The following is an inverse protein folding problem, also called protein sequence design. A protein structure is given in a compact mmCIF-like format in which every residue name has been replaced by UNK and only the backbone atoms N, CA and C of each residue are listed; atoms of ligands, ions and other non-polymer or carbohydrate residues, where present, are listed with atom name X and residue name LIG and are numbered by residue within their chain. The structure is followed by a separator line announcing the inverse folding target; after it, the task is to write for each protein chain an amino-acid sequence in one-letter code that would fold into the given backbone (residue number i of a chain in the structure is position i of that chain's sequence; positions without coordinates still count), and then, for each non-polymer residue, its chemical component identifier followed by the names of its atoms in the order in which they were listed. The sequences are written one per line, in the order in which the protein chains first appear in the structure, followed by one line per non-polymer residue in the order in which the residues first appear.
data_IF_619878019352
#
_entry.id   IF_619878019352
#
_cell.length_a   1.000
_cell.length_b   1.000
_cell.length_c   1.000
_cell.angle_alpha   90.00
_cell.angle_beta   90.00
_cell.angle_gamma   90.00
#
_symmetry.space_group_name_H-M   'P 1'
#
loop_
_entity.id
_entity.type
_entity.pdbx_description
1 polymer ?
#
# COMPACT_ATOMS: atom_id res chain seq x y z
N UNK A 1 -11.11 -11.69 -17.11
CA UNK A 1 -10.25 -11.73 -15.72
C UNK A 1 -8.90 -11.39 -16.34
N UNK A 2 -8.49 -10.12 -15.38
CA UNK A 2 -6.72 -9.98 -15.39
C UNK A 2 -6.14 -10.88 -15.12
N UNK A 3 -5.30 -11.64 -15.66
CA UNK A 3 -3.99 -12.27 -15.39
C UNK A 3 -3.28 -11.97 -14.69
N UNK A 4 -3.10 -12.87 -13.71
CA UNK A 4 -2.27 -12.12 -12.78
C UNK A 4 -1.10 -13.30 -11.80
N UNK A 5 0.15 -13.15 -11.62
CA UNK A 5 1.19 -13.85 -11.02
C UNK A 5 1.61 -13.86 -9.11
N UNK A 6 0.95 -14.45 -8.81
CA UNK A 6 1.47 -14.25 -7.70
C UNK A 6 2.77 -14.94 -6.65
N UNK A 7 3.44 -14.48 -6.75
CA UNK A 7 5.12 -15.03 -6.19
C UNK A 7 5.15 -15.47 -4.66
N UNK A 8 5.72 -16.02 -3.97
CA UNK A 8 5.66 -16.56 -2.88
C UNK A 8 7.35 -16.73 -2.33
N UNK A 9 7.37 -16.42 -0.79
CA UNK A 9 8.69 -16.47 -0.50
C UNK A 9 8.31 -16.92 1.08
N UNK A 10 9.01 -17.22 1.42
CA UNK A 10 9.36 -18.03 3.00
C UNK A 10 10.55 -18.12 3.71
N UNK A 11 10.71 -16.91 4.90
CA UNK A 11 12.57 -17.24 5.86
C UNK A 11 12.09 -17.14 6.93
N UNK A 12 12.21 -18.13 7.42
CA UNK A 12 11.63 -18.03 8.78
C UNK A 12 10.67 -18.34 8.84
N UNK A 13 9.53 -17.51 10.00
CA UNK A 13 8.20 -17.30 10.21
C UNK A 13 7.33 -16.26 9.33
N UNK A 14 8.35 -16.08 8.26
CA UNK A 14 7.63 -14.75 7.57
C UNK A 14 7.28 -15.48 6.37
N UNK A 15 6.06 -15.20 6.14
CA UNK A 15 6.05 -15.50 4.58
C UNK A 15 4.97 -14.27 4.26
N UNK A 16 6.06 -14.66 2.77
CA UNK A 16 5.74 -13.14 2.02
C UNK A 16 5.53 -13.70 0.67
N UNK A 17 4.35 -12.65 -0.25
CA UNK A 17 3.52 -12.31 -1.22
C UNK A 17 3.42 -11.06 -2.19
N UNK A 18 3.88 -11.38 -3.54
CA UNK A 18 3.73 -10.22 -4.13
C UNK A 18 2.74 -10.47 -5.42
N UNK A 19 1.94 -9.66 -5.84
CA UNK A 19 0.69 -10.44 -6.78
C UNK A 19 1.17 -9.26 -8.17
N UNK A 20 1.49 -9.28 -9.29
CA UNK A 20 1.70 -9.10 -10.12
C UNK A 20 0.97 -8.95 -11.33
N UNK A 21 0.83 -8.37 -12.62
CA UNK A 21 0.18 -8.77 -13.84
C UNK A 21 1.60 -9.78 -14.65
N UNK A 22 1.19 -10.38 -15.63
CA UNK A 22 1.96 -11.38 -15.65
C UNK A 22 3.05 -10.30 -16.91
N UNK A 23 2.95 -9.73 -17.60
CA UNK A 23 3.91 -8.50 -18.27
C UNK A 23 4.95 -7.99 -17.14
N UNK A 24 4.30 -7.91 -15.82
CA UNK A 24 5.10 -7.44 -14.41
C UNK A 24 5.45 -6.03 -14.58
N UNK A 25 4.53 -5.15 -15.15
CA UNK A 25 4.58 -3.55 -15.47
C UNK A 25 4.15 -3.43 -14.40
N UNK A 26 3.03 -3.81 -13.65
CA UNK A 26 1.89 -3.79 -12.25
C UNK A 26 2.17 -4.48 -11.17
N UNK A 27 2.29 -4.22 -10.09
CA UNK A 27 1.86 -4.98 -8.87
C UNK A 27 1.08 -4.33 -7.83
N UNK A 28 -0.42 -5.22 -7.95
CA UNK A 28 -1.36 -4.73 -7.06
C UNK A 28 -1.38 -5.32 -5.51
N UNK A 29 -0.74 -6.01 -5.02
CA UNK A 29 -0.55 -6.30 -3.69
C UNK A 29 1.02 -6.61 -3.04
N UNK A 30 1.69 -6.32 -2.00
CA UNK A 30 2.77 -6.85 -1.25
C UNK A 30 1.97 -6.74 0.02
N UNK A 31 2.55 -8.89 0.50
CA UNK A 31 1.72 -9.31 1.99
C UNK A 31 3.46 -9.59 2.50
N UNK A 32 3.41 -9.36 4.01
CA UNK A 32 3.88 -10.17 4.65
C UNK A 32 3.11 -10.60 5.76
N UNK A 33 3.73 -11.88 6.98
CA UNK A 33 2.82 -12.66 7.57
C UNK A 33 3.77 -12.87 8.21
N UNK A 34 3.85 -12.83 9.82
CA UNK A 34 4.80 -13.93 10.60
C UNK A 34 4.47 -14.01 11.69
N UNK A 35 2.61 -13.75 12.20
CA UNK A 35 1.98 -14.49 13.51
C UNK A 35 0.66 -14.29 13.02
N UNK A 36 0.28 -14.69 13.88
CA UNK A 36 -1.19 -14.47 14.44
C UNK A 36 -1.96 -12.92 14.35
N UNK A 37 -3.13 -12.41 14.52
CA UNK A 37 -2.95 -11.17 15.33
C UNK A 37 -3.35 -10.29 14.18
N UNK A 38 -3.67 -8.72 14.79
CA UNK A 38 -3.89 -7.55 13.93
C UNK A 38 -3.50 -7.49 12.78
N UNK A 39 -4.04 -7.07 11.64
CA UNK A 39 -3.70 -7.41 10.15
C UNK A 39 -3.45 -5.63 9.26
N UNK A 40 -2.69 -5.27 8.81
CA UNK A 40 -3.10 -3.59 8.54
C UNK A 40 -2.71 -3.81 7.30
N UNK A 41 -3.25 -3.12 6.36
CA UNK A 41 -3.08 -2.35 5.04
C UNK A 41 -2.07 -0.57 4.56
N UNK A 42 -1.17 -0.64 4.22
CA UNK A 42 -1.02 0.58 3.94
C UNK A 42 -1.34 1.15 2.25
N UNK A 43 -1.84 2.16 2.26
CA UNK A 43 -2.78 2.57 0.79
C UNK A 43 -1.15 3.90 0.78
N UNK A 44 -0.61 3.35 -0.40
CA UNK A 44 0.50 4.09 -0.85
C UNK A 44 0.56 4.73 -2.23
N UNK A 45 1.43 5.26 -2.41
CA UNK A 45 1.21 6.17 -4.10
C UNK A 45 1.35 4.92 -5.11
N UNK A 46 2.73 4.24 -5.49
CA UNK A 46 3.14 3.57 -6.33
C UNK A 46 3.84 2.37 -6.01
N UNK A 47 3.88 1.49 -6.44
CA UNK A 47 4.91 0.55 -6.49
C UNK A 47 6.32 0.52 -7.09
N UNK A 48 7.93 0.37 -6.42
CA UNK A 48 9.06 0.57 -6.40
C UNK A 48 9.54 -1.14 -6.72
N UNK A 49 10.56 -0.90 -5.64
CA UNK A 49 11.48 -2.12 -6.06
C UNK A 49 11.25 -3.49 -5.04
N UNK A 50 10.28 -3.26 -4.03
CA UNK A 50 10.10 -4.14 -3.23
C UNK A 50 9.57 -5.02 -3.87
N UNK A 51 9.92 -6.37 -3.49
CA UNK A 51 9.02 -7.37 -3.88
C UNK A 51 8.75 -8.82 -2.98
N UNK A 52 8.32 -10.13 -3.45
CA UNK A 52 8.25 -10.98 -2.62
C UNK A 52 9.22 -11.39 -1.57
N UNK A 53 10.84 -11.25 -1.96
CA UNK A 53 11.75 -11.45 -1.11
C UNK A 53 12.03 -10.48 -0.28
N UNK A 54 12.35 -9.12 -1.07
CA UNK A 54 13.19 -7.88 -0.40
C UNK A 54 12.38 -6.76 -0.40
N UNK A 55 12.60 -6.00 1.22
CA UNK A 55 11.57 -4.66 1.13
C UNK A 55 12.49 -3.65 0.75
N UNK A 56 12.10 -2.52 0.09
CA UNK A 56 12.56 -1.32 0.12
C UNK A 56 12.79 -0.53 1.26
N UNK A 57 13.48 0.65 1.29
CA UNK A 57 13.15 1.24 2.51
C UNK A 57 11.56 2.31 3.19
N UNK A 58 11.06 2.12 1.85
CA UNK A 58 9.62 2.43 2.49
C UNK A 58 9.34 0.87 2.81
N UNK A 59 9.00 0.08 2.71
CA UNK A 59 8.43 -1.10 3.04
C UNK A 59 9.03 -1.80 4.34
N UNK A 60 10.49 -1.47 4.06
CA UNK A 60 11.34 -1.94 5.70
C UNK A 60 10.10 -0.99 6.68
N UNK A 61 10.30 0.63 6.57
CA UNK A 61 9.44 1.69 7.60
C UNK A 61 7.93 1.03 7.89
N UNK A 62 7.40 0.56 6.84
CA UNK A 62 5.79 -0.04 6.64
C UNK A 62 6.45 -1.27 7.99
N UNK A 63 6.97 -1.92 7.26
CA UNK A 63 7.23 -3.48 8.28
C UNK A 63 7.28 -2.96 10.29
N UNK A 64 8.28 -2.02 10.11
CA UNK A 64 9.03 -1.70 11.27
C UNK A 64 7.37 -1.55 12.16
N UNK A 65 6.50 -0.04 11.65
CA UNK A 65 5.10 0.62 11.73
C UNK A 65 4.27 -0.64 12.25
N UNK A 66 4.36 -1.28 11.54
CA UNK A 66 3.00 -2.92 11.81
C UNK A 66 3.40 -3.59 13.21
N UNK A 67 5.23 -3.88 13.01
CA UNK A 67 5.22 -4.38 14.19
C UNK A 67 5.20 -3.38 15.86
N UNK A 68 5.77 -2.17 15.86
CA UNK A 68 5.04 -1.49 16.90
C UNK A 68 3.86 -0.92 16.93
N UNK A 69 2.67 -1.38 16.33
CA UNK A 69 1.53 -1.77 15.97
C UNK A 69 0.58 -2.82 16.83
N UNK A 70 1.47 -4.00 16.84
CA UNK A 70 0.90 -5.13 17.63
C UNK A 70 0.27 -5.84 16.39
N UNK A 71 0.76 -5.88 14.96
CA UNK A 71 0.33 -6.70 13.91
C UNK A 71 1.20 -7.85 13.95
N UNK A 72 0.34 -9.32 13.23
CA UNK A 72 0.81 -9.78 12.71
C UNK A 72 1.20 -10.17 11.61
N UNK A 73 0.65 -9.08 10.65
CA UNK A 73 1.13 -9.49 8.98
C UNK A 73 0.36 -7.92 8.77
N UNK A 74 1.17 -7.15 7.45
CA UNK A 74 0.88 -6.19 6.85
C UNK A 74 0.74 -6.38 5.39
N UNK A 75 -0.22 -5.54 4.62
CA UNK A 75 -0.37 -5.64 3.23
C UNK A 75 0.01 -4.34 2.25
N UNK A 76 0.81 -4.28 1.59
CA UNK A 76 0.30 -3.03 1.02
C UNK A 76 0.08 -3.12 -0.73
N UNK A 77 -0.59 -1.95 -0.83
CA UNK A 77 -1.72 -1.67 -1.94
C UNK A 77 -1.45 -0.27 -2.46
N UNK A 78 -1.21 0.10 -3.94
CA UNK A 78 -1.30 1.61 -3.99
C UNK A 78 -2.15 2.05 -5.24
N UNK A 79 -2.37 3.39 -5.08
CA UNK A 79 -2.94 4.04 -5.92
C UNK A 79 -2.98 3.91 -7.17
N UNK A 80 -1.92 3.67 -7.87
CA UNK A 80 -1.27 3.58 -9.30
C UNK A 80 -0.64 2.15 -8.79
N UNK A 81 -1.18 0.91 -9.75
CA UNK A 81 -0.75 -0.63 -9.38
C UNK A 81 0.98 -0.13 -10.14
N UNK A 82 1.09 0.52 -11.43
CA UNK A 82 2.16 0.84 -12.38
C UNK A 82 3.50 1.17 -11.32
N UNK A 83 4.41 0.08 -11.65
CA UNK A 83 5.88 -0.12 -11.14
C UNK A 83 6.90 1.16 -11.49
N UNK A 84 6.90 2.05 -10.91
CA UNK A 84 8.41 3.11 -11.38
C UNK A 84 8.92 3.46 -9.85
N UNK A 85 9.78 4.03 -9.74
CA UNK A 85 10.98 4.40 -8.90
C UNK A 85 10.53 5.91 -8.86
N UNK A 86 10.50 6.49 -9.55
CA UNK A 86 10.09 8.01 -9.39
C UNK A 86 8.37 7.97 -9.91
N UNK A 87 8.31 9.07 -9.22
CA UNK A 87 6.39 9.39 -8.81
C UNK A 87 6.29 10.24 -10.35
N UNK A 88 7.49 10.85 -11.14
CA UNK A 88 7.44 11.21 -11.97
C UNK A 88 7.09 10.20 -13.44
N UNK A 89 7.51 9.73 -13.47
CA UNK A 89 7.25 8.59 -14.31
C UNK A 89 5.55 8.07 -14.42
N UNK A 90 4.71 7.71 -13.27
CA UNK A 90 3.74 7.76 -13.39
C UNK A 90 2.54 8.44 -14.59
N UNK A 91 3.20 9.81 -14.67
CA UNK A 91 2.41 10.42 -16.20
C UNK A 91 2.65 9.57 -17.86
N UNK A 92 3.82 9.16 -17.80
CA UNK A 92 4.39 8.86 -19.22
C UNK A 92 3.50 7.27 -18.88
N UNK A 93 2.93 6.78 -18.51
CA UNK A 93 2.42 5.56 -18.16
C UNK A 93 1.19 5.52 -19.38
N UNK A 94 1.17 4.54 -20.00
CA UNK A 94 -0.28 4.53 -20.25
C UNK A 94 -1.92 4.06 -19.78
N UNK A 95 -1.40 3.53 -18.80
CA UNK A 95 -2.29 3.40 -17.89
C UNK A 95 -1.96 2.82 -16.28
N UNK A 96 -1.68 4.34 -15.22
CA UNK A 96 -0.63 4.08 -14.03
C UNK A 96 -1.72 3.38 -12.92
N UNK A 97 -3.15 3.19 -13.65
CA UNK A 97 -3.77 2.89 -12.33
C UNK A 97 -3.84 1.23 -12.20
N UNK A 98 -3.68 0.67 -13.43
CA UNK A 98 -3.58 -0.50 -13.83
C UNK A 98 -5.31 -1.15 -13.83
N UNK A 99 -4.82 -2.28 -14.46
CA UNK A 99 -6.32 -3.11 -14.66
C UNK A 99 -6.40 -3.73 -13.28
N UNK A 100 -7.39 -3.83 -13.16
CA UNK A 100 -8.13 -4.34 -11.69
C UNK A 100 -7.14 -3.47 -10.29
N UNK A 101 -6.62 -2.68 -10.27
CA UNK A 101 -5.75 -2.21 -9.20
C UNK A 101 -7.20 -2.07 -7.84
N UNK A 102 -8.20 -0.86 -8.26
CA UNK A 102 -9.70 -0.86 -7.46
C UNK A 102 -10.17 -2.43 -6.62
N UNK A 103 -9.78 -3.19 -7.54
CA UNK A 103 -10.22 -4.47 -6.89
C UNK A 103 -9.23 -5.24 -5.59
N UNK A 104 -7.99 -4.60 -5.80
CA UNK A 104 -6.89 -5.09 -4.78
C UNK A 104 -7.05 -3.90 -4.17
N UNK A 105 -7.02 -2.82 -4.19
CA UNK A 105 -7.14 -2.28 -3.00
C UNK A 105 -8.46 -1.85 -2.13
N UNK A 106 -9.74 -2.36 -2.86
CA UNK A 106 -10.75 -3.11 -1.82
C UNK A 106 -10.84 -4.52 -1.36
N UNK A 107 -9.96 -5.37 -1.50
CA UNK A 107 -9.67 -6.70 -0.94
C UNK A 107 -8.65 -6.22 -0.08
N UNK A 108 -7.38 -5.82 0.11
CA UNK A 108 -6.95 -5.03 0.84
C UNK A 108 -7.44 -4.82 2.37
N UNK A 109 -8.14 -3.97 1.96
CA UNK A 109 -8.70 -3.11 2.88
C UNK A 109 -9.98 -3.84 3.83
N UNK A 110 -10.45 -4.74 3.11
CA UNK A 110 -11.43 -5.77 4.17
C UNK A 110 -10.55 -6.63 4.38
N UNK A 111 -9.11 -7.07 3.89
CA UNK A 111 -8.75 -8.16 4.58
C UNK A 111 -7.72 -7.86 6.15
N UNK A 112 -7.97 -6.40 5.90
CA UNK A 112 -7.31 -5.57 7.28
C UNK A 112 -7.93 -5.49 8.43
N UNK A 113 -7.49 -4.90 9.41
CA UNK A 113 -8.71 -4.60 10.81
C UNK A 113 -8.44 -3.24 10.74
N UNK A 114 -7.09 -2.34 10.18
CA UNK A 114 -6.89 -0.95 9.77
C UNK A 114 -6.22 -0.74 8.53
N UNK A 115 -6.70 0.12 8.02
CA UNK A 115 -5.93 0.56 6.91
C UNK A 115 -5.32 2.21 7.24
N UNK A 116 -4.11 1.94 6.71
CA UNK A 116 -3.11 3.37 7.02
C UNK A 116 -3.37 3.57 5.60
N UNK A 117 -3.45 5.02 5.71
CA UNK A 117 -3.37 5.87 4.16
C UNK A 117 -2.04 6.88 4.18
N UNK A 118 -1.09 7.02 3.15
CA UNK A 118 0.16 7.17 3.54
C UNK A 118 0.98 7.12 2.27
N UNK A 119 0.05 7.72 0.79
CA UNK A 119 0.35 7.98 -0.50
C UNK A 119 1.25 9.49 -0.66
N UNK A 120 1.43 10.20 0.54
CA UNK A 120 2.13 11.45 0.09
C UNK A 120 1.23 12.30 -0.70
N UNK A 121 2.44 13.45 -1.33
CA UNK A 121 1.68 14.55 -1.93
C UNK A 121 1.06 14.51 -3.51
N UNK A 122 1.72 12.92 -4.53
CA UNK A 122 1.66 12.96 -5.45
C UNK A 122 0.10 12.47 -6.12
N UNK A 123 -0.91 11.77 -4.79
CA UNK A 123 -1.91 11.08 -5.17
C UNK A 123 -3.22 11.93 -5.74
N UNK A 124 -2.91 13.07 -6.53
CA UNK A 124 -3.98 13.77 -6.88
C UNK A 124 -3.63 13.46 -8.43
N UNK A 125 -2.50 13.11 -8.56
CA UNK A 125 -2.92 12.47 -10.86
C UNK A 125 -4.28 12.09 -11.00
N UNK A 126 -4.90 12.94 -11.88
CA UNK A 126 -6.24 12.49 -11.89
C UNK A 126 -7.37 12.07 -11.35
N UNK A 127 -7.24 13.04 -10.09
CA UNK A 127 -8.07 13.08 -9.14
C UNK A 127 -8.08 11.67 -8.11
N UNK A 128 -6.89 10.52 -8.61
CA UNK A 128 -7.02 9.54 -8.05
C UNK A 128 -6.80 9.15 -6.67
N UNK A 129 -6.25 9.88 -5.58
CA UNK A 129 -6.17 9.97 -4.27
C UNK A 129 -7.95 10.19 -3.74
N UNK A 130 -9.15 11.18 -4.22
CA UNK A 130 -10.27 11.42 -3.86
C UNK A 130 -10.90 10.20 -4.47
N UNK A 131 -10.57 9.49 -5.45
CA UNK A 131 -11.43 8.19 -5.81
C UNK A 131 -10.93 6.84 -5.08
N UNK A 132 -10.17 6.73 -4.75
CA UNK A 132 -9.56 5.48 -3.68
C UNK A 132 -9.82 5.96 -2.28
N UNK A 133 -10.01 7.06 -2.25
CA UNK A 133 -10.37 7.46 -0.42
C UNK A 133 -12.08 7.21 -0.74
N UNK A 134 -12.87 7.54 -1.41
CA UNK A 134 -13.99 7.21 -1.41
C UNK A 134 -14.05 5.83 -1.69
N UNK A 135 -13.35 5.13 -2.09
CA UNK A 135 -13.66 3.36 -2.40
C UNK A 135 -13.25 2.92 -1.24
N UNK A 136 -12.23 3.47 -0.16
CA UNK A 136 -11.94 3.14 1.17
C UNK A 136 -12.97 3.30 1.95
N UNK A 137 -13.47 4.42 2.13
CA UNK A 137 -14.71 4.90 3.38
C UNK A 137 -15.56 3.99 2.93
N UNK A 138 -16.30 3.07 1.48
CA UNK A 138 -17.28 2.34 1.53
C UNK A 138 -16.90 0.90 1.86
N UNK A 139 -16.05 0.88 2.58
CA UNK A 139 -15.78 -0.72 2.75
C UNK A 139 -15.84 -0.95 4.74
N UNK A 140 -15.99 0.56 5.16
CA UNK A 140 -16.62 0.29 6.43
C UNK A 140 -15.13 0.49 7.73
N UNK A 141 -14.15 0.18 7.21
CA UNK A 141 -12.87 0.21 7.89
C UNK A 141 -12.42 1.42 8.25
N UNK A 142 -11.80 1.31 9.62
CA UNK A 142 -11.09 2.25 9.95
C UNK A 142 -9.94 3.15 9.28
N UNK A 143 -9.87 4.44 8.18
CA UNK A 143 -9.15 4.95 8.03
C UNK A 143 -8.38 5.80 8.56
N UNK A 144 -6.41 5.54 8.60
CA UNK A 144 -5.60 6.43 9.66
C UNK A 144 -4.72 6.77 8.86
N UNK A 145 -3.88 7.49 9.51
CA UNK A 145 -3.00 8.46 8.66
C UNK A 145 -1.47 8.75 9.85
N UNK A 146 -0.73 8.89 9.34
CA UNK A 146 0.62 9.38 9.89
C UNK A 146 0.81 11.13 9.94
N UNK A 147 -0.18 11.52 10.59
CA UNK A 147 -0.98 12.75 9.88
C UNK A 147 -0.61 13.59 8.22
N UNK A 148 -1.04 14.56 8.07
CA UNK A 148 -1.63 14.95 6.83
C UNK A 148 -0.17 16.07 6.44
N UNK A 149 -0.29 16.53 5.05
CA UNK A 149 0.79 17.47 4.35
C UNK A 149 -0.47 19.23 4.84
N UNK A 150 0.36 20.15 4.22
CA UNK A 150 -0.07 21.01 4.27
C UNK A 150 -1.27 20.58 3.30
N UNK A 151 -1.60 20.62 2.02
CA UNK A 151 -2.48 19.69 1.28
C UNK A 151 -3.76 19.22 1.47
N UNK A 152 -2.90 18.22 2.83
CA UNK A 152 -4.27 17.92 3.24
C UNK A 152 -4.07 15.99 3.12
N UNK A 153 -2.94 15.84 1.98
CA UNK A 153 -2.40 14.51 1.25
C UNK A 153 -1.87 13.30 2.78
N UNK A 154 -2.01 12.19 2.87
CA UNK A 154 -1.38 11.73 4.23
C UNK A 154 -0.02 11.62 3.56
N UNK A 155 0.89 11.42 4.83
CA UNK A 155 2.18 11.97 5.29
C UNK A 155 2.44 10.21 4.21
N UNK A 156 3.58 10.36 3.71
CA UNK A 156 4.27 9.38 3.01
C UNK A 156 5.53 8.37 4.46
N UNK A 157 5.37 7.33 4.88
CA UNK A 157 6.31 6.70 6.30
C UNK A 157 7.83 7.22 6.60
N UNK A 158 8.44 7.31 4.91
CA UNK A 158 9.64 7.47 4.67
C UNK A 158 9.53 8.80 5.66
N UNK A 159 9.05 9.99 5.36
CA UNK A 159 9.11 11.62 6.00
C UNK A 159 8.66 11.56 7.34
N UNK A 160 8.26 10.59 8.16
CA UNK A 160 7.49 10.77 9.59
C UNK A 160 8.48 9.98 10.50
N UNK A 161 8.54 10.84 11.72
CA UNK A 161 9.05 10.15 12.40
C UNK A 161 8.46 9.19 13.38
N UNK A 162 9.66 8.35 13.40
CA UNK A 162 8.92 6.60 14.12
C UNK A 162 7.80 6.43 14.89
N UNK A 163 7.50 7.39 16.08
CA UNK A 163 6.80 7.15 17.01
C UNK A 163 5.40 8.09 17.07
N UNK A 164 5.03 8.91 15.70
CA UNK A 164 4.22 9.25 15.40
C UNK A 164 3.12 8.44 15.70
N UNK A 165 2.06 8.80 16.70
CA UNK A 165 0.67 8.39 16.31
C UNK A 165 -0.15 8.01 15.24
N UNK A 166 -0.59 7.36 15.40
CA UNK A 166 -2.10 6.99 14.55
C UNK A 166 -3.31 7.96 14.57
N UNK A 167 -3.62 8.92 13.94
CA UNK A 167 -4.94 9.70 13.76
C UNK A 167 -5.83 9.15 12.73
N UNK A 168 -7.38 9.08 13.01
CA UNK A 168 -8.35 8.49 12.39
C UNK A 168 -8.14 9.72 11.06
N UNK A 169 -8.75 9.42 10.05
CA UNK A 169 -8.94 9.96 8.57
C UNK A 169 -10.60 10.19 8.61
N UNK A 170 -10.87 11.45 8.82
CA UNK A 170 -12.59 11.69 8.77
C UNK A 170 -12.54 12.59 7.47
#
# INVERSE_FOLDING_TARGET
MISTITRRHREGDRRSSAVFSRCGCYRFALTRIWADGPRLTFVMLNPSTADHRRNDPTIARCETRARDEGAGAFRIVNLFAWRATFPAELRSSPDPVGPGNDAAIRRAALWSDRVICAWGAHGALAGRDVQVQALLCRTGRPLLHLGLTQAGAPRHPLYCPRNLPLSEWS
#
